data_IF_339791722423
#
_entry.id   IF_339791722423
#
_cell.length_a   1.000
_cell.length_b   1.000
_cell.length_c   1.000
_cell.angle_alpha   90.00
_cell.angle_beta   90.00
_cell.angle_gamma   90.00
#
_symmetry.space_group_name_H-M   'P 1'
#
loop_
_entity.id
_entity.type
_entity.pdbx_description
1 polymer ?
#
# COMPACT_ATOMS: atom_id res chain seq x y z
N UNK A 1 -10.25 -14.53 -6.41
CA UNK A 1 -11.28 -13.79 -5.69
C UNK A 1 -11.87 -13.16 -5.89
N UNK A 2 -12.98 -12.95 -5.05
CA UNK A 2 -14.77 -12.23 -5.42
C UNK A 2 -14.59 -11.46 -3.93
N UNK A 3 -14.69 -10.08 -4.07
CA UNK A 3 -15.44 -9.07 -3.56
C UNK A 3 -16.49 -8.43 -3.35
N UNK A 4 -16.59 -8.85 -2.22
CA UNK A 4 -18.63 -8.22 -1.75
C UNK A 4 -18.62 -7.24 -1.04
N UNK A 5 -19.06 -6.14 -0.84
CA UNK A 5 -19.20 -5.35 -0.59
C UNK A 5 -20.81 -4.94 -0.23
N UNK A 6 -21.25 -4.20 1.22
CA UNK A 6 -22.24 -3.96 1.25
C UNK A 6 -22.37 -2.96 2.57
N UNK A 7 -22.86 -1.64 2.44
CA UNK A 7 -22.72 -0.35 2.71
C UNK A 7 -21.90 0.23 2.84
N UNK A 8 -20.44 0.56 1.97
CA UNK A 8 -19.17 0.43 2.26
C UNK A 8 -18.93 1.64 0.80
N UNK A 9 -18.88 3.12 1.61
CA UNK A 9 -18.25 4.43 1.31
C UNK A 9 -19.28 4.86 0.09
N UNK A 10 -19.32 5.10 -0.81
CA UNK A 10 -20.44 5.58 -2.07
C UNK A 10 -21.74 3.92 -2.19
N UNK A 11 -20.91 2.68 -1.77
CA UNK A 11 -21.53 1.83 -2.76
C UNK A 11 -22.51 1.18 -1.48
N UNK A 12 -23.57 0.49 -2.09
CA UNK A 12 -25.01 -0.17 -1.24
C UNK A 12 -24.52 -1.44 -1.44
N UNK A 13 -24.16 -2.24 -2.95
CA UNK A 13 -23.73 -3.11 -2.68
C UNK A 13 -23.04 -3.85 -4.00
N UNK A 14 -21.66 -4.16 -3.90
CA UNK A 14 -20.70 -4.36 -4.70
C UNK A 14 -20.63 -5.99 -4.74
N UNK A 15 -20.34 -5.63 -6.02
CA UNK A 15 -19.92 -8.12 -5.94
C UNK A 15 -19.58 -8.17 -7.41
N UNK A 16 -17.77 -8.64 -7.35
CA UNK A 16 -16.78 -8.12 -7.89
C UNK A 16 -15.99 -9.28 -8.43
N UNK A 17 -15.33 -10.06 -9.41
CA UNK A 17 -14.65 -11.15 -9.04
C UNK A 17 -13.49 -10.39 -9.55
N UNK A 18 -12.17 -10.18 -8.20
CA UNK A 18 -11.00 -10.22 -8.73
C UNK A 18 -9.97 -10.64 -9.75
N UNK A 19 -9.79 -11.00 -10.84
CA UNK A 19 -8.95 -11.16 -12.05
C UNK A 19 -8.19 -10.94 -11.78
N UNK A 20 -6.80 -11.42 -12.65
CA UNK A 20 -5.47 -10.74 -13.11
C UNK A 20 -6.15 -9.23 -13.83
N UNK A 21 -6.99 -9.32 -14.43
CA UNK A 21 -7.01 -7.63 -14.46
C UNK A 21 -8.79 -7.10 -14.16
N UNK A 22 -8.98 -6.73 -13.24
CA UNK A 22 -10.07 -6.17 -13.14
C UNK A 22 -10.41 -4.52 -13.46
N UNK A 23 -10.96 -4.50 -14.61
CA UNK A 23 -11.54 -2.73 -14.73
C UNK A 23 -13.35 -2.24 -14.64
N UNK A 24 -13.02 -1.29 -13.57
CA UNK A 24 -14.16 -0.99 -13.18
C UNK A 24 -14.70 0.11 -14.05
N UNK A 25 -16.06 0.35 -14.90
CA UNK A 25 -16.34 1.08 -15.59
C UNK A 25 -17.60 1.94 -15.19
N UNK A 26 -17.72 3.22 -15.28
CA UNK A 26 -19.11 3.75 -14.87
C UNK A 26 -19.05 5.36 -14.81
N UNK A 27 -20.22 6.42 -14.68
CA UNK A 27 -19.93 7.63 -14.35
C UNK A 27 -19.02 8.19 -12.87
N UNK A 28 -18.79 9.22 -12.77
CA UNK A 28 -18.32 9.57 -11.65
C UNK A 28 -19.25 9.77 -10.33
N UNK A 29 -18.75 9.58 -9.36
CA UNK A 29 -19.83 9.44 -8.35
C UNK A 29 -20.73 7.87 -7.90
N UNK A 30 -20.05 7.05 -8.70
CA UNK A 30 -20.73 5.34 -8.63
C UNK A 30 -20.01 4.61 -7.41
N UNK A 31 -19.11 5.09 -6.98
CA UNK A 31 -18.05 4.07 -6.06
C UNK A 31 -17.18 3.03 -6.80
N UNK A 32 -16.71 3.59 -7.78
CA UNK A 32 -15.57 3.24 -8.96
C UNK A 32 -14.37 2.98 -7.90
N UNK A 33 -13.95 4.38 -7.54
CA UNK A 33 -12.50 4.58 -6.34
C UNK A 33 -12.20 3.25 -4.99
N UNK A 34 -14.08 3.30 -4.87
CA UNK A 34 -13.78 2.42 -3.80
C UNK A 34 -13.95 0.90 -3.76
N UNK A 35 -13.77 0.26 -4.56
CA UNK A 35 -13.07 -0.83 -4.96
C UNK A 35 -11.65 -0.50 -4.98
N UNK A 36 -10.95 0.14 -4.99
CA UNK A 36 -9.70 -0.03 -5.05
C UNK A 36 -9.13 0.12 -4.22
N UNK A 37 -9.81 1.42 -3.56
CA UNK A 37 -9.27 1.66 -2.03
C UNK A 37 -9.81 0.17 -0.98
N UNK A 38 -10.55 -0.59 -1.55
CA UNK A 38 -10.73 -1.05 -0.10
C UNK A 38 -9.87 -2.79 -0.22
N UNK A 39 -9.28 -3.00 -1.68
CA UNK A 39 -8.71 -3.99 -2.13
C UNK A 39 -7.26 -3.66 -1.94
N UNK A 40 -6.72 -2.25 -1.46
CA UNK A 40 -5.56 -1.55 -1.24
C UNK A 40 -5.05 -2.16 0.76
N UNK A 41 -6.67 -1.65 1.15
CA UNK A 41 -6.43 -1.53 2.31
C UNK A 41 -6.65 -3.10 3.27
N UNK A 42 -6.91 -3.85 2.76
CA UNK A 42 -7.03 -5.26 2.90
C UNK A 42 -5.41 -5.99 2.56
N UNK A 43 -5.22 -5.62 1.42
CA UNK A 43 -4.13 -6.44 1.32
C UNK A 43 -2.69 -5.62 2.16
N UNK A 44 -2.64 -4.36 2.14
CA UNK A 44 -1.56 -3.21 3.02
C UNK A 44 -1.84 -3.85 4.69
N UNK A 45 -3.27 -4.07 5.32
CA UNK A 45 -3.89 -4.82 6.47
C UNK A 45 -3.35 -5.87 7.21
N UNK A 46 -3.23 -6.83 6.51
CA UNK A 46 -3.48 -8.26 6.51
C UNK A 46 -1.54 -8.31 6.16
N UNK A 47 -0.85 -7.55 5.23
CA UNK A 47 0.63 -8.05 5.25
C UNK A 47 1.24 -7.07 6.23
N UNK A 48 0.58 -5.99 6.79
CA UNK A 48 1.87 -4.93 8.00
C UNK A 48 1.87 -5.58 8.72
N UNK A 49 0.17 -6.04 10.03
CA UNK A 49 -0.26 -6.69 10.79
C UNK A 49 1.41 -7.41 11.70
N UNK A 50 1.72 -7.94 10.80
CA UNK A 50 2.90 -9.03 11.18
C UNK A 50 4.15 -8.27 11.49
N UNK A 51 4.25 -6.95 10.69
CA UNK A 51 5.22 -5.95 11.02
C UNK A 51 5.24 -5.22 12.13
N UNK A 52 3.89 -4.87 12.03
CA UNK A 52 3.57 -3.97 13.52
C UNK A 52 3.48 -5.00 14.36
N UNK A 53 3.39 -5.94 14.26
CA UNK A 53 3.30 -7.00 16.12
C UNK A 53 4.67 -7.41 16.38
N UNK A 54 5.81 -7.30 15.21
CA UNK A 54 7.00 -7.60 15.03
C UNK A 54 7.73 -6.26 16.23
N UNK A 55 7.33 -5.17 15.56
CA UNK A 55 7.84 -3.35 15.91
C UNK A 55 7.68 -3.48 17.18
N UNK A 56 6.31 -4.17 17.75
CA UNK A 56 5.65 -3.45 18.97
C UNK A 56 6.25 -4.08 20.16
N UNK A 57 6.33 -5.70 19.61
CA UNK A 57 7.15 -6.28 20.46
C UNK A 57 8.60 -6.47 21.02
N UNK A 58 9.77 -5.96 20.00
CA UNK A 58 10.73 -5.09 19.86
C UNK A 58 10.70 -4.18 20.35
N UNK A 59 10.34 -3.14 20.26
CA UNK A 59 9.81 -1.93 21.19
C UNK A 59 9.74 -2.19 22.46
N UNK A 60 9.17 -3.26 22.91
CA UNK A 60 8.49 -2.95 23.97
C UNK A 60 9.61 -4.26 25.07
N UNK A 61 10.37 -4.80 24.72
CA UNK A 61 11.68 -5.70 24.94
C UNK A 61 12.71 -4.28 24.93
N UNK A 62 12.78 -3.31 23.79
CA UNK A 62 13.53 -2.83 24.15
C UNK A 62 13.58 -1.78 25.51
N UNK A 63 12.53 -1.35 25.68
CA UNK A 63 12.57 -0.88 26.67
C UNK A 63 12.92 -1.03 27.87
N UNK A 64 11.94 -2.33 28.26
CA UNK A 64 12.15 -3.50 29.38
C UNK A 64 13.57 -3.49 29.65
N UNK A 65 14.29 -4.03 28.56
CA UNK A 65 16.19 -3.72 28.13
C UNK A 65 16.79 -2.70 29.03
N UNK A 66 16.29 -1.62 28.65
CA UNK A 66 16.58 0.03 29.06
C UNK A 66 16.31 0.16 30.34
N UNK A 67 15.43 -0.14 30.97
CA UNK A 67 15.27 -0.52 31.93
C UNK A 67 16.07 -1.00 33.16
N UNK A 68 16.24 -2.40 32.86
CA UNK A 68 17.53 -3.02 33.42
C UNK A 68 18.76 -2.31 33.34
N UNK A 69 19.09 -1.74 32.42
CA UNK A 69 20.31 -1.24 32.28
C UNK A 69 20.57 -0.19 32.96
N UNK A 70 19.22 0.64 33.26
CA UNK A 70 19.22 1.90 34.28
C UNK A 70 19.13 1.78 35.81
N UNK A 71 18.46 0.37 36.37
CA UNK A 71 18.81 -0.27 37.36
C UNK A 71 20.05 -0.92 38.01
N UNK A 72 20.41 -1.75 36.88
CA UNK A 72 21.81 -2.04 37.14
C UNK A 72 22.70 -0.87 37.52
N UNK A 73 22.96 -0.10 36.32
CA UNK A 73 23.54 1.45 36.50
C UNK A 73 23.55 2.40 37.94
N UNK A 74 22.73 2.50 38.15
CA UNK A 74 22.29 3.06 39.53
C UNK A 74 22.57 1.98 40.63
N UNK A 75 22.20 0.93 41.10
CA UNK A 75 22.86 -0.23 41.54
C UNK A 75 24.01 -0.31 41.71
N UNK A 76 25.44 -0.49 40.73
CA UNK A 76 26.65 -0.66 40.43
C UNK A 76 27.09 0.31 40.88
N UNK A 77 27.14 1.34 40.70
CA UNK A 77 27.80 2.39 40.33
C UNK A 77 29.10 2.18 39.67
N UNK A 78 29.81 2.11 38.31
CA UNK A 78 30.13 1.38 37.95
C UNK A 78 31.40 1.84 38.16
N UNK A 79 31.93 1.38 38.81
CA UNK A 79 34.20 1.79 39.09
C UNK A 79 35.08 1.12 38.25
N UNK A 80 34.42 0.08 37.12
CA UNK A 80 35.64 -0.68 36.15
C UNK A 80 34.80 -0.62 35.03
N UNK A 81 35.78 -0.94 33.82
CA UNK A 81 35.95 -0.83 32.54
C UNK A 81 35.01 -1.76 32.40
N UNK A 82 35.18 -3.08 32.81
CA UNK A 82 34.55 -4.46 32.69
C UNK A 82 33.07 -4.42 32.67
N UNK A 83 32.52 -3.45 34.16
CA UNK A 83 31.21 -3.62 34.29
C UNK A 83 30.40 -2.96 32.94
N UNK A 84 30.84 -1.76 32.77
CA UNK A 84 30.64 -0.79 31.65
C UNK A 84 30.61 -1.24 30.39
N UNK A 85 30.86 -2.39 30.11
CA UNK A 85 31.28 -2.96 28.91
C UNK A 85 29.86 -3.78 28.95
N UNK A 86 30.06 -4.94 29.79
CA UNK A 86 28.77 -5.35 30.33
C UNK A 86 27.50 -4.76 30.33
N UNK A 87 27.06 -3.61 31.13
CA UNK A 87 26.24 -2.62 31.06
C UNK A 87 25.83 -2.40 29.22
N UNK A 88 26.93 -1.58 28.54
CA UNK A 88 26.79 -1.34 27.16
C UNK A 88 26.01 -2.30 26.09
N UNK A 89 26.21 -3.58 26.54
CA UNK A 89 25.64 -5.03 25.71
C UNK A 89 24.23 -4.86 26.44
N UNK A 90 23.66 -4.11 26.88
CA UNK A 90 22.43 -4.39 27.04
C UNK A 90 21.68 -3.45 26.81
N UNK A 91 22.22 -2.16 26.44
CA UNK A 91 21.62 -1.18 25.36
C UNK A 91 21.55 -1.48 24.01
N UNK A 92 20.19 -1.33 23.87
CA UNK A 92 20.15 -1.72 22.15
C UNK A 92 20.47 -0.47 21.63
N UNK A 93 21.29 -0.47 20.01
CA UNK A 93 21.79 0.69 19.65
C UNK A 93 20.54 0.79 18.75
N UNK A 94 20.15 1.95 18.49
CA UNK A 94 18.80 2.29 16.87
C UNK A 94 18.92 1.96 15.66
N UNK A 95 20.00 1.53 15.37
CA UNK A 95 20.73 0.81 13.99
C UNK A 95 21.12 -0.78 14.42
N UNK A 96 20.74 -1.45 15.49
CA UNK A 96 20.67 -2.64 15.18
C UNK A 96 19.55 -3.76 15.50
N UNK A 97 18.39 -3.65 14.21
CA UNK A 97 17.93 -4.68 14.04
C UNK A 97 18.10 -6.10 15.44
N UNK A 98 17.62 -6.33 16.21
CA UNK A 98 17.40 -7.56 16.58
C UNK A 98 17.40 -8.37 15.50
N UNK A 99 18.32 -9.34 15.38
CA UNK A 99 18.21 -10.79 15.17
C UNK A 99 17.38 -11.49 15.98
N UNK A 100 15.90 -11.59 15.46
CA UNK A 100 15.19 -12.26 16.55
C UNK A 100 14.86 -13.56 17.49
N UNK A 101 16.22 -13.72 16.82
CA UNK A 101 16.17 -15.06 17.31
C UNK A 101 16.48 -15.59 18.84
N UNK A 102 17.42 -14.25 19.99
CA UNK A 102 17.15 -14.86 21.37
C UNK A 102 17.69 -13.58 21.95
N UNK A 103 16.89 -12.49 22.32
CA UNK A 103 16.74 -11.56 23.02
C UNK A 103 16.90 -11.81 24.37
N UNK A 104 16.14 -12.96 25.00
CA UNK A 104 16.13 -13.32 26.46
C UNK A 104 18.18 -14.25 26.87
N UNK A 105 18.38 -14.61 25.63
CA UNK A 105 19.60 -15.43 26.22
C UNK A 105 20.59 -13.96 26.24
N UNK A 106 21.10 -13.14 25.19
CA UNK A 106 22.02 -11.88 25.64
C UNK A 106 21.24 -11.56 26.86
N UNK A 107 20.09 -11.01 27.14
CA UNK A 107 19.51 -10.53 28.77
C UNK A 107 20.47 -11.45 29.81
N UNK A 108 19.79 -12.83 29.96
CA UNK A 108 20.69 -13.54 30.83
C UNK A 108 22.07 -13.80 30.94
N UNK A 109 22.74 -14.01 29.75
CA UNK A 109 24.62 -13.68 29.53
C UNK A 109 24.59 -12.14 30.33
N UNK A 110 24.25 -11.21 30.00
CA UNK A 110 24.73 -10.11 30.71
C UNK A 110 24.65 -9.93 32.16
N UNK A 111 22.82 -10.57 33.04
CA UNK A 111 22.61 -10.52 34.15
C UNK A 111 24.02 -11.74 34.90
N UNK A 112 24.35 -12.68 34.25
CA UNK A 112 25.28 -13.52 35.00
C UNK A 112 26.88 -12.94 34.80
N UNK A 113 27.10 -12.12 34.08
CA UNK A 113 28.42 -11.77 33.94
C UNK A 113 28.43 -10.69 35.10
N UNK A 114 26.49 -9.81 34.99
CA UNK A 114 27.06 -8.78 36.34
C UNK A 114 26.83 -9.11 37.67
N UNK A 115 26.40 -10.42 37.95
CA UNK A 115 26.33 -11.05 39.10
C UNK A 115 27.73 -11.85 39.29
N UNK A 116 28.59 -11.71 38.46
CA UNK A 116 29.77 -12.50 38.68
C UNK A 116 30.83 -11.54 39.17
N UNK A 117 30.69 -10.31 38.49
CA UNK A 117 31.62 -8.69 38.57
C UNK A 117 31.50 -8.06 40.15
N UNK A 118 30.08 -7.98 40.22
CA UNK A 118 29.78 -6.94 41.46
C UNK A 118 28.35 -7.69 42.35
N UNK A 119 28.48 -6.98 43.68
CA UNK A 119 27.44 -7.36 44.85
C UNK A 119 26.49 -6.65 44.49
N UNK A 120 25.15 -6.98 43.95
CA UNK A 120 24.00 -5.88 44.09
C UNK A 120 23.18 -6.18 45.32
N UNK A 121 22.68 -5.44 45.96
CA UNK A 121 21.55 -5.47 47.03
C UNK A 121 20.24 -6.94 46.71
N UNK A 122 20.35 -7.78 47.71
CA UNK A 122 18.90 -8.16 47.24
C UNK A 122 17.74 -8.02 46.82
N UNK A 123 17.23 -6.48 46.63
CA UNK A 123 16.07 -5.70 46.40
C UNK A 123 16.34 -5.91 44.87
N UNK A 124 17.59 -5.05 44.52
CA UNK A 124 18.01 -4.24 43.36
C UNK A 124 17.60 -5.83 42.35
N UNK A 125 18.13 -7.09 42.78
CA UNK A 125 18.21 -7.80 41.81
C UNK A 125 16.58 -8.53 42.31
N UNK A 126 16.02 -8.43 42.87
CA UNK A 126 14.62 -9.23 42.87
C UNK A 126 14.09 -8.13 41.91
N UNK A 127 14.09 -7.42 41.72
CA UNK A 127 13.95 -6.18 40.81
C UNK A 127 14.31 -6.52 39.13
N UNK A 128 15.33 -6.60 38.98
CA UNK A 128 15.95 -7.20 37.60
C UNK A 128 15.50 -8.48 37.06
N UNK A 129 15.05 -8.96 38.31
CA UNK A 129 14.58 -10.62 38.25
C UNK A 129 13.49 -10.62 37.77
N UNK A 130 12.50 -9.53 37.94
CA UNK A 130 11.35 -8.97 37.77
C UNK A 130 10.80 -8.95 35.95
N UNK A 131 11.81 -7.70 36.12
CA UNK A 131 11.93 -7.31 34.34
C UNK A 131 12.33 -8.23 33.44
N UNK A 132 12.99 -9.21 33.45
CA UNK A 132 14.04 -10.35 32.59
C UNK A 132 12.46 -10.94 33.16
N UNK A 133 11.70 -11.11 33.98
CA UNK A 133 10.11 -12.12 33.65
C UNK A 133 9.49 -12.08 33.03
N UNK A 134 8.99 -10.23 33.48
CA UNK A 134 8.35 -9.95 32.30
C UNK A 134 8.44 -9.62 30.89
N UNK A 135 9.72 -9.79 30.39
CA UNK A 135 10.08 -9.94 29.40
C UNK A 135 10.05 -11.56 29.00
N UNK A 136 10.53 -12.65 29.20
CA UNK A 136 10.23 -14.08 28.88
C UNK A 136 8.73 -13.83 28.83
N UNK A 137 7.76 -13.59 30.01
CA UNK A 137 6.47 -13.66 29.52
C UNK A 137 5.60 -13.16 28.95
N UNK A 138 6.20 -11.88 28.67
CA UNK A 138 5.68 -11.63 27.21
C UNK A 138 6.44 -12.11 25.81
N UNK A 139 7.26 -12.62 25.71
CA UNK A 139 7.80 -13.66 24.46
C UNK A 139 7.07 -14.91 24.58
N UNK A 140 6.73 -15.49 25.72
CA UNK A 140 6.13 -16.80 26.16
C UNK A 140 4.42 -16.41 25.66
N UNK A 141 3.99 -15.26 25.75
CA UNK A 141 2.32 -14.93 25.60
C UNK A 141 1.90 -15.49 24.16
N UNK A 142 1.31 -16.06 23.71
CA UNK A 142 0.22 -16.46 22.54
C UNK A 142 0.09 -15.14 22.17
N UNK A 143 0.21 -15.12 20.75
CA UNK A 143 -0.34 -13.57 19.99
C UNK A 143 -1.38 -13.62 19.71
N UNK A 144 -2.28 -12.75 20.13
CA UNK A 144 -3.83 -12.96 19.99
C UNK A 144 -3.57 -12.27 18.52
N UNK A 145 -3.66 -12.82 17.41
CA UNK A 145 -3.39 -12.58 16.16
C UNK A 145 -4.38 -11.99 15.29
N UNK A 146 -5.52 -12.51 15.47
CA UNK A 146 -7.29 -11.65 15.69
C UNK A 146 -7.36 -10.52 16.15
N UNK A 147 -6.68 -10.07 17.51
CA UNK A 147 -6.87 -8.86 17.82
C UNK A 147 -5.83 -7.48 16.84
N UNK A 148 -4.57 -8.26 16.75
CA UNK A 148 -3.57 -7.66 15.72
C UNK A 148 -3.91 -7.29 14.87
N UNK A 149 -4.74 -8.21 14.01
CA UNK A 149 -5.04 -8.34 12.19
C UNK A 149 -6.33 -6.96 12.70
N UNK A 150 -7.05 -6.95 13.41
CA UNK A 150 -8.63 -6.18 13.76
C UNK A 150 -7.52 -4.45 14.00
N UNK A 151 -6.87 -4.85 14.90
CA UNK A 151 -5.94 -3.64 14.82
C UNK A 151 -5.34 -2.58 13.70
N UNK A 152 -4.81 -3.60 12.99
CA UNK A 152 -4.19 -2.97 11.52
C UNK A 152 -5.69 -2.81 10.98
N UNK A 153 -6.04 -3.41 10.39
CA UNK A 153 -7.53 -2.98 9.41
C UNK A 153 -7.84 -1.59 9.70
N UNK A 154 -8.19 -1.41 11.19
CA UNK A 154 -8.58 -0.62 11.70
C UNK A 154 -7.93 0.68 11.69
N UNK A 155 -6.46 0.81 11.25
CA UNK A 155 -5.95 1.79 11.16
C UNK A 155 -5.71 1.92 9.45
N UNK A 156 -5.51 1.03 8.97
CA UNK A 156 -5.40 1.36 7.59
C UNK A 156 -6.67 1.97 7.33
N UNK A 157 -7.57 1.59 7.34
CA UNK A 157 -9.20 1.74 7.00
C UNK A 157 -9.35 3.28 7.49
N UNK A 158 -9.31 3.44 9.16
CA UNK A 158 -9.06 5.01 9.23
C UNK A 158 -8.25 6.04 8.59
N UNK A 159 -6.76 5.67 8.53
CA UNK A 159 -5.82 6.50 7.39
C UNK A 159 -6.57 6.84 5.82
N UNK A 160 -7.27 5.25 5.38
CA UNK A 160 -7.50 5.76 4.00
C UNK A 160 -8.77 6.12 3.72
N UNK A 161 -9.73 6.05 4.80
CA UNK A 161 -10.99 6.99 4.46
C UNK A 161 -11.74 8.18 5.51
N UNK A 162 -10.57 8.37 6.12
CA UNK A 162 -10.27 9.61 7.03
C UNK A 162 -11.98 9.25 8.17
N UNK A 163 -11.86 8.29 8.77
CA UNK A 163 -12.48 7.71 9.22
C UNK A 163 -14.55 7.91 8.70
N UNK A 164 -14.41 7.60 7.77
CA UNK A 164 -15.63 7.67 6.77
C UNK A 164 -16.04 6.24 5.80
N UNK A 165 -16.00 5.07 6.59
CA UNK A 165 -16.03 4.28 5.89
C UNK A 165 -17.35 3.59 5.34
N UNK A 166 -18.33 4.22 6.27
CA UNK A 166 -19.65 3.60 5.74
C UNK A 166 -20.31 4.29 5.33
N UNK A 167 -21.42 3.95 4.52
CA UNK A 167 -22.61 4.55 3.47
C UNK A 167 -23.07 5.61 4.22
N UNK A 168 -23.47 6.67 3.72
CA UNK A 168 -24.05 7.41 4.48
C UNK A 168 -25.75 7.21 5.27
N UNK A 169 -25.74 7.28 6.38
CA UNK A 169 -27.25 6.51 6.95
C UNK A 169 -27.11 5.41 6.94
N UNK A 170 -26.13 4.71 6.24
CA UNK A 170 -25.88 2.82 6.93
C UNK A 170 -25.94 2.69 8.37
N UNK A 171 -26.41 1.90 9.38
CA UNK A 171 -25.63 1.67 11.04
C UNK A 171 -24.52 0.57 10.68
N UNK A 172 -24.72 -0.31 9.96
CA UNK A 172 -24.15 -1.02 9.57
C UNK A 172 -23.70 -1.46 8.08
N UNK A 173 -21.92 -2.26 7.54
CA UNK A 173 -21.47 -2.39 6.62
C UNK A 173 -20.91 -3.54 6.52
N UNK A 174 -20.40 -4.35 5.51
CA UNK A 174 -19.94 -5.77 5.43
C UNK A 174 -18.96 -5.49 4.17
N UNK A 175 -17.67 -6.19 4.48
CA UNK A 175 -16.75 -6.29 3.54
C UNK A 175 -16.07 -7.80 3.43
N UNK A 176 -16.20 -8.43 2.38
CA UNK A 176 -16.21 -10.09 1.92
C UNK A 176 -15.29 -9.90 1.01
N UNK A 177 -13.98 -11.16 1.42
CA UNK A 177 -13.37 -11.75 0.10
C UNK A 177 -13.20 -12.81 0.22
N UNK A 178 -13.54 -13.45 -0.72
CA UNK A 178 -13.48 -15.13 -1.21
C UNK A 178 -12.61 -15.47 -2.33
N UNK A 179 -11.99 -16.97 -2.06
CA UNK A 179 -11.59 -17.63 -2.97
C UNK A 179 -12.27 -18.84 -3.32
N UNK A 180 -13.20 -19.53 -4.62
CA UNK A 180 -13.46 -20.86 -4.58
C UNK A 180 -14.27 -21.42 -3.69
N UNK A 181 -15.46 -20.62 -2.74
CA UNK A 181 -16.66 -20.35 -1.87
C UNK A 181 -16.08 -20.30 -0.42
N UNK A 182 -14.32 -20.33 -0.34
CA UNK A 182 -13.49 -20.14 1.27
C UNK A 182 -13.58 -18.53 1.31
N UNK A 183 -13.77 -18.20 2.33
CA UNK A 183 -14.31 -16.77 3.06
C UNK A 183 -12.52 -16.79 3.34
N UNK A 184 -11.71 -15.81 3.03
CA UNK A 184 -10.55 -15.43 3.44
C UNK A 184 -10.40 -14.39 4.24
N UNK A 185 -11.68 -13.42 4.34
CA UNK A 185 -11.50 -12.46 5.48
C UNK A 185 -13.30 -11.98 5.27
N UNK A 186 -13.95 -11.67 6.29
CA UNK A 186 -15.44 -11.11 6.51
C UNK A 186 -15.11 -10.01 8.03
N UNK A 187 -15.35 -9.13 7.23
CA UNK A 187 -15.90 -7.81 8.20
C UNK A 187 -16.50 -7.23 8.08
N UNK A 188 -17.11 -6.95 9.02
CA UNK A 188 -18.58 -6.13 9.49
C UNK A 188 -18.07 -4.53 10.01
N UNK A 189 -18.51 -3.03 9.35
CA UNK A 189 -18.19 -2.17 9.92
C UNK A 189 -19.47 -1.43 10.85
N UNK A 190 -19.17 -1.07 11.72
CA UNK A 190 -19.89 -0.41 12.42
C UNK A 190 -19.66 0.93 13.12
N UNK A 191 -20.08 1.72 13.30
CA UNK A 191 -20.09 3.67 13.54
C UNK A 191 -18.31 3.61 13.10
N UNK A 192 -18.38 2.85 11.75
CA UNK A 192 -16.59 3.51 11.11
C UNK A 192 -15.49 2.49 11.47
N UNK A 193 -15.68 1.40 12.63
CA UNK A 193 -14.82 0.56 12.93
C UNK A 193 -15.16 -0.49 12.41
N UNK A 194 -14.19 -1.52 12.40
CA UNK A 194 -14.10 -2.66 11.20
C UNK A 194 -13.71 -3.83 12.78
N UNK A 195 -14.88 -4.67 12.08
CA UNK A 195 -14.69 -5.98 12.87
C UNK A 195 -14.28 -7.22 12.56
N UNK A 196 -13.14 -8.24 13.07
CA UNK A 196 -12.99 -9.37 12.33
C UNK A 196 -14.30 -10.25 12.69
N UNK A 197 -14.80 -11.21 11.23
CA UNK A 197 -15.66 -11.86 11.83
C UNK A 197 -15.05 -13.03 11.25
N UNK A 198 -14.51 -14.00 12.75
CA UNK A 198 -13.86 -15.41 12.04
C UNK A 198 -12.26 -15.46 12.02
N UNK A 199 -11.77 -16.27 11.49
CA UNK A 199 -10.37 -16.61 11.23
C UNK A 199 -10.03 -16.03 9.98
N UNK A 200 -8.82 -15.28 9.71
CA UNK A 200 -8.32 -15.01 8.23
C UNK A 200 -7.45 -15.88 7.44
N UNK A 201 -8.23 -16.51 6.56
CA UNK A 201 -6.97 -16.92 5.33
C UNK A 201 -6.03 -16.24 4.61
N UNK A 202 -4.95 -17.26 4.41
CA UNK A 202 -3.55 -16.29 3.68
C UNK A 202 -3.84 -15.77 2.66
N UNK A 203 -3.84 -14.90 2.21
CA UNK A 203 -4.07 -14.28 0.69
C UNK A 203 -3.29 -13.78 0.19
N UNK A 204 -3.32 -14.47 -1.32
CA UNK A 204 -1.61 -14.75 -2.38
C UNK A 204 -1.06 -13.44 -2.42
N UNK A 205 -1.65 -12.23 -1.92
CA UNK A 205 -1.23 -10.77 -2.75
C UNK A 205 -0.51 -10.55 -1.47
N UNK A 206 0.99 -9.71 -2.11
CA UNK A 206 2.13 -9.54 -0.89
C UNK A 206 2.16 -7.93 -0.66
N UNK A 207 1.75 -7.32 -1.93
CA UNK A 207 1.66 -6.09 -1.52
C UNK A 207 0.49 -5.27 -2.66
N UNK A 208 -0.25 -3.87 -2.34
CA UNK A 208 -0.42 -3.10 -2.82
C UNK A 208 -0.21 -1.97 -3.60
N UNK A 209 0.11 -1.57 -4.67
CA UNK A 209 -0.15 -0.04 -5.02
C UNK A 209 -1.13 0.82 -5.78
N UNK A 210 -1.48 1.59 -5.11
CA UNK A 210 -2.74 2.64 -5.28
C UNK A 210 -2.34 3.91 -6.49
N UNK A 211 -2.68 3.99 -7.70
CA UNK A 211 -1.95 5.34 -8.05
C UNK A 211 -3.45 5.87 -8.57
N UNK A 212 -3.62 7.05 -8.07
CA UNK A 212 -4.47 8.31 -8.20
C UNK A 212 -4.17 8.93 -9.39
N UNK A 213 -3.32 9.59 -9.06
CA UNK A 213 -2.65 10.44 -9.90
C UNK A 213 -1.19 10.81 -10.11
N UNK A 214 -0.66 10.71 -11.34
CA UNK A 214 0.86 10.74 -11.73
C UNK A 214 0.83 12.35 -10.93
N UNK A 215 0.13 13.39 -10.65
CA UNK A 215 0.97 14.69 -10.13
C UNK A 215 1.42 14.47 -9.08
N UNK A 216 1.30 13.62 -8.15
CA UNK A 216 2.13 12.89 -7.05
C UNK A 216 3.57 13.57 -7.23
N UNK A 217 3.85 13.60 -8.07
CA UNK A 217 5.26 13.86 -8.57
C UNK A 217 5.82 15.49 -8.17
N UNK A 218 5.33 16.10 -8.14
CA UNK A 218 4.84 17.31 -8.24
C UNK A 218 4.86 17.77 -6.97
N UNK A 219 4.41 16.98 -5.69
CA UNK A 219 4.42 17.58 -4.36
C UNK A 219 5.39 17.07 -3.95
N UNK A 220 6.27 17.06 -4.03
CA UNK A 220 7.32 15.77 -3.23
C UNK A 220 7.71 16.78 -1.92
N UNK A 221 7.96 18.15 -1.85
CA UNK A 221 8.30 19.17 -1.07
C UNK A 221 7.06 19.38 0.30
N UNK A 222 5.60 18.83 0.18
CA UNK A 222 4.69 18.94 0.90
C UNK A 222 4.44 17.33 1.15
N UNK A 223 5.08 16.42 0.35
CA UNK A 223 4.58 15.14 0.79
C UNK A 223 5.56 14.38 1.48
N UNK A 224 7.00 14.68 1.17
CA UNK A 224 7.81 14.00 2.33
C UNK A 224 7.95 15.12 4.10
N UNK A 225 6.80 15.74 4.04
CA UNK A 225 6.41 16.78 5.44
C UNK A 225 5.56 15.98 6.01
N UNK A 226 4.46 15.26 4.78
CA UNK A 226 3.22 15.09 5.36
C UNK A 226 3.37 13.08 6.26
N UNK A 227 2.52 13.40 7.12
CA UNK A 227 1.95 12.10 7.63
C UNK A 227 0.78 11.12 7.60
N UNK A 228 0.31 10.03 7.82
CA UNK A 228 -0.57 9.66 8.11
C UNK A 228 -0.97 9.67 9.34
N UNK A 229 -2.68 9.14 9.75
CA UNK A 229 -2.82 8.78 11.10
C UNK A 229 -2.10 7.53 11.12
N UNK A 230 -1.65 6.58 10.52
CA UNK A 230 -1.18 5.15 11.13
C UNK A 230 0.39 6.07 11.57
N UNK A 231 0.99 6.62 11.12
CA UNK A 231 2.22 7.63 12.11
C UNK A 231 2.04 8.06 12.76
N UNK A 232 1.02 8.65 13.62
CA UNK A 232 0.43 9.24 15.06
C UNK A 232 1.34 8.22 16.55
N UNK A 233 0.60 7.14 15.88
CA UNK A 233 0.89 6.02 17.31
C UNK A 233 1.88 5.75 17.15
N UNK A 234 3.04 5.83 16.36
CA UNK A 234 4.33 5.66 16.69
C UNK A 234 5.15 6.30 17.49
N UNK A 235 4.36 7.66 17.57
CA UNK A 235 4.98 8.99 18.45
C UNK A 235 4.24 9.47 19.45
N UNK A 236 3.93 8.56 20.42
CA UNK A 236 2.84 9.29 21.35
C UNK A 236 3.88 10.73 22.17
N UNK A 237 4.75 10.51 22.14
CA UNK A 237 5.73 11.41 23.00
C UNK A 237 5.89 12.52 22.04
N UNK A 238 5.81 13.01 20.81
CA UNK A 238 6.47 14.14 20.04
C UNK A 238 5.04 15.16 20.10
N UNK A 239 5.42 16.58 20.64
CA UNK A 239 4.55 17.29 20.65
C UNK A 239 3.89 17.68 19.33
N UNK A 240 2.50 17.80 19.15
CA UNK A 240 2.23 18.79 17.96
C UNK A 240 2.95 19.47 17.18
N UNK A 241 3.58 19.41 15.98
CA UNK A 241 4.53 20.31 15.39
C UNK A 241 3.41 20.73 14.38
N UNK A 242 3.40 22.64 14.50
CA UNK A 242 2.60 22.98 14.09
C UNK A 242 2.73 23.05 12.72
N UNK A 243 1.98 23.06 11.40
CA UNK A 243 2.29 22.69 10.17
C UNK A 243 2.56 21.46 9.63
N UNK A 244 2.02 20.47 9.98
CA UNK A 244 1.89 18.56 9.30
C UNK A 244 0.50 19.09 8.48
N UNK A 245 0.96 18.50 7.50
CA UNK A 245 -0.29 18.01 6.90
C UNK A 245 -0.49 16.52 6.79
N UNK A 246 -1.71 16.07 6.99
CA UNK A 246 -1.77 14.98 6.63
C UNK A 246 -2.43 14.14 5.44
N UNK A 247 -1.98 13.32 4.92
CA UNK A 247 -2.31 12.45 3.80
C UNK A 247 -3.04 10.75 4.00
N UNK A 248 -3.64 10.86 2.86
CA UNK A 248 -4.14 9.44 2.82
C UNK A 248 -3.07 8.27 2.81
N UNK A 249 -3.07 6.76 3.43
CA UNK A 249 -1.67 6.06 2.88
C UNK A 249 -1.74 5.60 2.01
N UNK A 250 -2.28 5.18 0.70
CA UNK A 250 -2.52 5.15 -0.53
C UNK A 250 -1.14 6.14 -1.24
N UNK A 251 -1.24 7.63 -0.69
CA UNK A 251 -0.99 8.60 -1.41
C UNK A 251 1.09 8.39 -0.46
N UNK A 252 1.05 8.28 0.76
CA UNK A 252 2.26 8.32 1.31
C UNK A 252 3.01 6.77 0.94
N UNK A 253 2.19 6.04 1.03
CA UNK A 253 2.93 4.63 0.48
C UNK A 253 3.46 5.03 -0.79
N UNK A 254 2.76 4.82 -2.19
CA UNK A 254 3.22 5.39 -3.71
C UNK A 254 4.14 6.67 -3.37
N UNK A 255 4.56 7.76 -2.64
CA UNK A 255 5.05 8.39 -2.37
C UNK A 255 7.02 8.39 -2.09
N UNK A 256 6.67 6.98 -1.38
CA UNK A 256 7.90 6.54 -0.18
C UNK A 256 8.45 5.15 -1.06
N UNK A 257 7.53 4.03 -2.00
CA UNK A 257 7.87 3.58 -3.12
C UNK A 257 8.81 4.30 -4.35
N UNK A 258 7.85 5.80 -4.67
CA UNK A 258 8.94 6.17 -5.77
C UNK A 258 10.04 6.81 -5.37
N UNK A 259 10.16 7.34 -4.19
CA UNK A 259 11.46 7.82 -3.62
C UNK A 259 12.45 6.39 -3.09
N UNK A 260 12.18 5.07 -3.06
CA UNK A 260 13.23 4.12 -3.14
C UNK A 260 14.29 4.58 -4.55
N UNK A 261 15.58 4.26 -3.88
CA UNK A 261 16.46 4.61 -5.03
C UNK A 261 16.35 3.31 -6.41
N UNK A 262 16.15 3.69 -7.49
CA UNK A 262 16.32 2.51 -8.36
C UNK A 262 17.45 2.11 -8.79
N UNK A 263 17.71 0.18 -8.30
CA UNK A 263 18.92 -0.02 -8.69
C UNK A 263 19.71 0.25 -10.29
N UNK A 264 20.56 -0.20 -10.16
CA UNK A 264 21.15 -0.03 -11.64
C UNK A 264 20.44 -1.04 -12.64
N UNK A 265 20.26 -1.17 -13.54
CA UNK A 265 19.38 -1.98 -14.49
C UNK A 265 20.49 -3.46 -14.69
N UNK A 266 21.61 -3.25 -14.75
CA UNK A 266 22.72 -3.84 -14.87
C UNK A 266 23.33 -4.92 -13.93
N UNK A 267 22.64 -4.82 -12.62
CA UNK A 267 22.91 -5.53 -11.19
C UNK A 267 21.49 -6.27 -11.10
N UNK A 268 20.33 -6.53 -12.51
CA UNK A 268 19.60 -7.24 -12.59
C UNK A 268 19.68 -8.42 -13.54
N UNK A 269 19.33 -9.41 -12.80
CA UNK A 269 19.56 -11.11 -13.85
C UNK A 269 19.36 -11.00 -14.88
N UNK A 270 19.95 -11.33 -16.12
CA UNK A 270 19.37 -11.36 -17.30
C UNK A 270 18.46 -12.59 -17.56
N UNK A 271 18.79 -13.64 -16.24
CA UNK A 271 17.83 -15.03 -16.66
C UNK A 271 16.47 -14.53 -16.26
N UNK A 272 15.89 -13.40 -15.59
CA UNK A 272 14.61 -13.14 -15.17
C UNK A 272 14.07 -12.37 -16.22
N UNK A 273 14.46 -13.04 -17.26
CA UNK A 273 13.27 -12.49 -18.48
C UNK A 273 11.62 -12.56 -18.38
N UNK A 274 11.66 -12.00 -17.15
CA UNK A 274 10.10 -12.18 -17.12
C UNK A 274 9.31 -10.69 -17.60
N UNK A 275 8.37 -10.95 -18.03
CA UNK A 275 7.68 -9.90 -19.52
C UNK A 275 7.44 -8.15 -18.53
N UNK A 276 8.15 -8.46 -17.28
CA UNK A 276 7.58 -7.12 -16.74
C UNK A 276 9.37 -6.19 -17.49
N UNK A 277 10.24 -7.16 -17.48
CA UNK A 277 11.72 -6.51 -18.43
C UNK A 277 11.35 -5.46 -19.69
N UNK A 278 10.73 -6.50 -20.15
CA UNK A 278 10.08 -5.96 -21.77
C UNK A 278 9.24 -4.55 -21.41
N UNK A 279 8.27 -4.86 -20.27
CA UNK A 279 7.74 -3.54 -20.48
C UNK A 279 8.92 -2.25 -19.80
N UNK A 280 9.81 -2.57 -18.92
CA UNK A 280 10.48 -2.00 -19.07
C UNK A 280 11.30 -1.14 -20.10
N UNK A 281 11.62 -2.00 -20.82
CA UNK A 281 12.20 -1.45 -22.07
C UNK A 281 11.62 -0.78 -22.94
N UNK A 282 10.08 -0.79 -22.98
CA UNK A 282 8.67 -0.42 -23.70
C UNK A 282 8.80 0.80 -23.70
N UNK A 283 8.74 1.25 -22.11
CA UNK A 283 8.46 2.40 -21.18
C UNK A 283 9.78 3.25 -21.67
N UNK A 284 10.90 2.69 -21.58
CA UNK A 284 11.99 3.89 -21.61
C UNK A 284 12.01 4.15 -22.91
N UNK A 285 11.76 3.78 -24.10
CA UNK A 285 11.65 3.89 -25.46
C UNK A 285 10.77 5.30 -25.75
N UNK A 286 9.30 4.76 -24.92
CA UNK A 286 8.00 5.26 -25.52
C UNK A 286 8.22 6.75 -24.30
N UNK A 287 9.00 7.17 -23.31
CA UNK A 287 9.22 8.59 -22.99
C UNK A 287 10.90 8.93 -23.40
N UNK A 288 11.20 7.90 -24.18
CA UNK A 288 12.66 9.19 -24.51
C UNK A 288 13.44 9.53 -23.53
N UNK A 289 13.58 8.62 -22.29
CA UNK A 289 14.20 9.21 -21.07
C UNK A 289 13.94 8.22 -20.02
N UNK A 290 14.37 9.02 -18.31
CA UNK A 290 14.23 8.10 -17.09
C UNK A 290 13.72 9.37 -16.54
N UNK A 291 12.59 8.63 -15.66
CA UNK A 291 12.09 9.70 -14.53
C UNK A 291 13.14 8.98 -13.25
N UNK A 292 13.38 9.87 -12.08
CA UNK A 292 14.12 9.19 -11.40
C UNK A 292 13.88 10.10 -10.03
N UNK A 293 13.88 10.04 -8.42
CA UNK A 293 14.11 10.55 -7.74
C UNK A 293 15.62 11.38 -7.65
N UNK A 294 16.17 12.67 -7.73
CA UNK A 294 17.41 12.78 -7.40
C UNK A 294 17.66 13.03 -5.91
N UNK A 295 18.87 12.13 -5.23
CA UNK A 295 18.98 12.54 -3.65
C UNK A 295 19.76 13.89 -3.39
N UNK A 296 20.59 14.68 -4.14
CA UNK A 296 20.87 15.91 -4.24
C UNK A 296 20.02 17.06 -4.49
N UNK A 297 19.19 17.04 -5.47
CA UNK A 297 18.01 18.21 -5.61
C UNK A 297 17.17 17.75 -5.03
N UNK A 298 16.79 16.69 -3.82
CA UNK A 298 15.61 16.36 -2.92
C UNK A 298 14.59 16.32 -3.95
N UNK A 299 14.18 16.25 -5.08
CA UNK A 299 13.47 16.15 -6.08
C UNK A 299 13.24 15.47 -7.19
N UNK A 300 11.71 14.85 -7.49
CA UNK A 300 11.92 14.24 -8.56
C UNK A 300 12.67 14.77 -10.69
N UNK A 301 12.85 14.26 -11.41
CA UNK A 301 13.70 14.77 -12.17
C UNK A 301 13.31 14.04 -13.42
N UNK A 302 13.57 14.59 -14.57
CA UNK A 302 12.95 13.67 -15.86
C UNK A 302 14.81 14.23 -16.72
N UNK A 303 15.65 12.93 -17.11
CA UNK A 303 16.46 12.70 -17.69
C UNK A 303 16.09 12.52 -19.26
N UNK A 304 16.64 13.24 -20.14
CA UNK A 304 16.30 12.44 -21.26
C UNK A 304 17.46 11.72 -22.31
N UNK A 305 17.30 10.73 -22.84
CA UNK A 305 18.67 10.25 -23.31
C UNK A 305 19.92 11.25 -24.38
N UNK A 306 19.29 12.30 -24.27
CA UNK A 306 20.54 13.22 -25.01
C UNK A 306 21.19 13.83 -23.45
N UNK A 307 20.58 13.56 -22.54
CA UNK A 307 21.57 13.67 -21.12
C UNK A 307 21.04 15.19 -20.84
N UNK A 308 20.19 15.76 -21.27
CA UNK A 308 18.90 16.83 -20.29
C UNK A 308 18.55 16.44 -19.41
N UNK A 309 18.28 17.27 -18.15
CA UNK A 309 17.90 17.36 -17.05
C UNK A 309 16.82 18.16 -16.75
N UNK A 310 15.39 17.55 -16.85
CA UNK A 310 14.47 19.09 -16.60
C UNK A 310 13.48 18.30 -15.34
N UNK A 311 12.95 19.31 -14.42
CA UNK A 311 12.40 19.07 -13.70
C UNK A 311 11.28 18.44 -13.81
N UNK A 312 10.26 17.23 -12.91
CA UNK A 312 9.66 16.64 -13.49
C UNK A 312 8.33 17.71 -13.48
N UNK A 313 7.90 18.67 -12.43
CA UNK A 313 7.00 20.13 -12.90
C UNK A 313 6.65 20.10 -14.24
N UNK A 314 7.54 20.58 -14.80
CA UNK A 314 7.82 21.11 -16.41
C UNK A 314 7.82 19.89 -17.22
N UNK A 315 7.08 18.93 -16.99
CA UNK A 315 6.79 17.76 -17.93
C UNK A 315 5.92 17.65 -18.23
N UNK A 316 5.61 16.50 -19.58
CA UNK A 316 3.81 16.39 -19.71
C UNK A 316 3.25 15.21 -19.03
N UNK A 317 1.93 15.58 -18.78
CA UNK A 317 1.51 14.22 -17.83
C UNK A 317 1.73 12.91 -18.55
N UNK A 318 2.18 12.24 -19.69
CA UNK A 318 2.26 11.48 -20.16
C UNK A 318 3.39 10.46 -19.42
N UNK A 319 4.58 11.56 -19.60
CA UNK A 319 6.10 11.31 -19.30
C UNK A 319 5.58 11.10 -17.83
N UNK A 320 4.87 11.52 -16.91
CA UNK A 320 4.82 11.11 -15.65
C UNK A 320 4.26 9.91 -14.88
N UNK A 321 3.14 9.98 -15.64
CA UNK A 321 2.26 8.41 -15.62
C UNK A 321 3.24 7.08 -16.01
N UNK A 322 4.21 7.12 -17.09
CA UNK A 322 4.70 6.24 -17.83
C UNK A 322 5.67 5.98 -16.88
N UNK A 323 6.47 7.42 -16.51
CA UNK A 323 7.66 7.33 -15.30
C UNK A 323 7.55 7.00 -14.18
N UNK A 324 6.24 6.95 -13.48
CA UNK A 324 5.87 6.52 -12.70
C UNK A 324 5.90 5.26 -12.68
N UNK A 325 5.05 4.29 -13.58
CA UNK A 325 5.08 2.95 -13.83
C UNK A 325 6.46 2.15 -14.14
N UNK A 326 7.41 3.00 -14.83
CA UNK A 326 8.75 2.66 -14.78
C UNK A 326 9.45 2.34 -13.28
N UNK A 327 9.30 3.70 -12.38
CA UNK A 327 10.32 3.54 -11.27
C UNK A 327 9.23 2.58 -10.32
N UNK A 328 8.46 1.92 -10.32
CA UNK A 328 7.82 1.19 -9.50
C UNK A 328 7.97 -0.30 -10.03
N UNK A 329 8.32 -0.59 -11.19
CA UNK A 329 8.50 -1.69 -11.70
C UNK A 329 10.06 -1.86 -11.59
N UNK A 330 11.07 -0.66 -11.94
CA UNK A 330 12.52 -0.88 -11.49
C UNK A 330 12.69 -1.25 -10.47
N UNK A 331 12.06 -1.15 -9.08
CA UNK A 331 11.81 -0.89 -7.89
C UNK A 331 11.54 -2.39 -7.38
N UNK A 332 10.79 -3.15 -8.23
CA UNK A 332 10.13 -4.41 -8.06
C UNK A 332 9.14 -3.75 -6.98
N UNK A 333 8.39 -2.84 -7.13
CA UNK A 333 7.07 -3.17 -6.47
C UNK A 333 5.82 -3.53 -7.38
N UNK A 334 6.03 -3.61 -8.49
CA UNK A 334 5.20 -4.45 -9.41
C UNK A 334 5.66 -5.58 -9.47
N UNK A 335 5.10 -7.23 -9.18
CA UNK A 335 5.20 -8.42 -9.37
C UNK A 335 4.12 -9.35 -9.48
N UNK A 336 3.99 -10.59 -9.59
CA UNK A 336 3.69 -11.74 -9.92
C UNK A 336 2.43 -11.52 -8.46
N UNK A 337 2.59 -11.14 -7.41
CA UNK A 337 2.00 -11.35 -6.00
C UNK A 337 1.81 -9.47 -4.98
N UNK A 338 1.61 -8.81 -6.47
CA UNK A 338 1.58 -7.74 -5.99
C UNK A 338 0.14 -7.12 -6.93
N UNK A 339 -0.95 -6.32 -6.35
CA UNK A 339 -1.73 -5.83 -7.05
C UNK A 339 -1.72 -4.39 -7.31
N UNK A 340 -1.86 -4.08 -8.45
CA UNK A 340 -1.06 -2.49 -8.83
C UNK A 340 -2.83 -1.70 -9.05
N UNK A 341 -2.99 -0.97 -8.41
CA UNK A 341 -4.78 -0.15 -8.74
C UNK A 341 -4.51 1.15 -9.56
N UNK A 342 -5.43 1.74 -10.66
CA UNK A 342 -5.54 2.73 -11.25
C UNK A 342 -6.62 3.00 -10.55
N UNK A 343 -6.48 4.37 -10.30
CA UNK A 343 -8.16 5.40 -10.16
C UNK A 343 -7.92 6.60 -11.60
N UNK A 344 -8.95 6.31 -12.32
CA UNK A 344 -9.16 7.17 -13.00
C UNK A 344 -7.88 7.49 -13.90
N UNK A 345 -6.67 6.87 -14.51
CA UNK A 345 -5.62 6.92 -15.40
C UNK A 345 -5.32 7.55 -16.47
N UNK A 346 -6.73 7.42 -16.86
CA UNK A 346 -6.71 8.07 -18.03
C UNK A 346 -6.90 9.70 -18.19
N UNK A 347 -6.84 10.27 -16.72
CA UNK A 347 -7.08 11.65 -16.41
C UNK A 347 -5.99 12.33 -16.83
N UNK A 348 -5.68 13.54 -17.69
CA UNK A 348 -4.51 14.30 -18.07
C UNK A 348 -3.67 13.55 -19.37
N UNK A 349 -4.21 12.55 -19.73
CA UNK A 349 -3.44 11.59 -20.46
C UNK A 349 -4.53 11.88 -22.04
N UNK A 350 -3.55 12.06 -23.09
CA UNK A 350 -4.54 12.29 -24.54
C UNK A 350 -4.93 10.95 -24.94
N UNK A 351 -5.70 10.62 -25.68
CA UNK A 351 -6.44 9.20 -26.07
C UNK A 351 -5.34 8.39 -27.04
N UNK A 352 -3.88 8.58 -27.68
CA UNK A 352 -3.29 8.34 -27.87
C UNK A 352 -2.52 7.94 -27.12
N UNK A 353 -2.27 8.19 -25.73
CA UNK A 353 -1.11 7.77 -24.58
C UNK A 353 -2.09 6.59 -24.05
N UNK A 354 -3.50 6.85 -24.03
CA UNK A 354 -4.44 5.59 -23.19
C UNK A 354 -4.17 4.54 -23.83
N UNK A 355 -4.19 4.83 -25.11
CA UNK A 355 -4.06 3.49 -25.99
C UNK A 355 -2.59 2.86 -25.68
N UNK A 356 -1.52 3.34 -25.52
CA UNK A 356 -0.28 2.78 -24.99
C UNK A 356 -0.25 2.56 -23.88
N UNK A 357 -1.00 3.09 -22.57
CA UNK A 357 -1.39 2.64 -21.22
C UNK A 357 -1.81 1.17 -21.14
N UNK A 358 -2.93 0.96 -22.15
CA UNK A 358 -3.61 -0.19 -22.13
C UNK A 358 -3.24 -1.47 -22.77
N UNK A 359 -2.41 -1.00 -23.48
CA UNK A 359 -0.80 -1.69 -24.21
C UNK A 359 0.09 -2.33 -23.14
N UNK A 360 0.76 -1.41 -22.15
CA UNK A 360 1.40 -1.53 -21.08
C UNK A 360 0.86 -2.44 -20.18
N UNK A 361 -0.49 -1.91 -19.35
CA UNK A 361 -1.07 -2.95 -18.40
C UNK A 361 -1.08 -4.41 -18.91
N UNK A 362 -1.75 -4.39 -20.38
CA UNK A 362 -1.95 -6.08 -20.58
C UNK A 362 -0.77 -6.79 -20.80
N UNK A 363 0.58 -6.41 -21.34
CA UNK A 363 1.73 -7.14 -21.08
C UNK A 363 2.19 -7.24 -19.62
N UNK A 364 1.68 -6.75 -18.60
CA UNK A 364 2.09 -6.52 -17.30
C UNK A 364 0.98 -7.95 -16.38
N UNK A 365 0.32 -7.93 -17.17
CA UNK A 365 -1.08 -9.05 -17.21
C UNK A 365 -0.70 -10.17 -17.18
N UNK A 366 0.03 -10.53 -18.25
CA UNK A 366 1.13 -11.17 -19.22
C UNK A 366 1.54 -11.80 -18.44
N UNK A 367 2.30 -11.30 -17.92
CA UNK A 367 3.07 -11.40 -16.74
C UNK A 367 3.06 -11.77 -15.37
N UNK A 368 1.99 -11.82 -14.80
CA UNK A 368 0.90 -12.30 -13.84
C UNK A 368 0.96 -11.12 -13.06
N UNK A 369 0.94 -10.18 -13.15
CA UNK A 369 0.69 -9.10 -12.10
C UNK A 369 -0.72 -9.23 -12.12
N UNK A 370 -1.31 -8.40 -10.62
CA UNK A 370 -2.65 -8.32 -10.82
C UNK A 370 -3.27 -7.22 -10.82
N UNK A 371 -3.90 -6.43 -11.85
CA UNK A 371 -4.51 -5.11 -11.75
C UNK A 371 -5.79 -4.67 -11.79
N UNK A 372 -5.99 -3.64 -11.14
CA UNK A 372 -7.20 -3.31 -11.06
C UNK A 372 -7.12 -1.59 -11.75
N UNK A 373 -8.46 -1.21 -12.56
CA UNK A 373 -8.75 0.11 -13.17
C UNK A 373 -10.37 0.39 -12.99
N UNK A 374 -10.38 1.84 -12.36
CA UNK A 374 -11.20 2.42 -12.27
C UNK A 374 -11.54 3.45 -13.44
N UNK A 375 -12.40 3.47 -14.16
CA UNK A 375 -12.29 4.53 -15.70
C UNK A 375 -13.53 4.66 -15.92
N UNK A 376 -13.82 5.81 -16.60
CA UNK A 376 -14.62 6.35 -17.29
C UNK A 376 -14.81 6.96 -18.48
N UNK A 377 -13.40 6.45 -18.94
CA UNK A 377 -12.89 6.63 -20.76
C UNK A 377 -13.20 5.36 -21.43
N UNK A 378 -14.03 6.15 -22.66
CA UNK A 378 -14.39 5.19 -23.79
C UNK A 378 -12.97 4.37 -23.99
N UNK A 379 -12.33 5.40 -24.63
CA UNK A 379 -11.06 4.95 -25.15
C UNK A 379 -10.03 4.11 -24.47
N UNK A 380 -9.93 3.89 -23.04
CA UNK A 380 -9.03 3.35 -22.69
C UNK A 380 -9.85 2.06 -22.28
N UNK A 381 -10.73 2.01 -21.97
CA UNK A 381 -12.27 0.47 -21.56
C UNK A 381 -11.94 -0.32 -23.20
N UNK A 382 -12.13 0.56 -24.44
CA UNK A 382 -12.17 -0.03 -25.57
C UNK A 382 -10.77 -0.89 -25.98
N UNK A 383 -9.65 0.12 -25.55
CA UNK A 383 -8.07 0.31 -26.09
C UNK A 383 -7.87 -1.48 -25.15
N UNK A 384 -8.19 -1.63 -23.63
CA UNK A 384 -7.73 -2.93 -22.64
C UNK A 384 -8.73 -3.87 -23.21
N UNK A 385 -10.13 -3.91 -23.67
CA UNK A 385 -10.82 -5.23 -24.61
C UNK A 385 -9.98 -5.26 -25.46
N UNK A 386 -9.80 -4.81 -26.24
CA UNK A 386 -8.72 -5.19 -27.29
C UNK A 386 -7.49 -6.09 -26.89
N UNK A 387 -6.88 -5.54 -26.26
CA UNK A 387 -5.65 -6.19 -25.93
C UNK A 387 -5.87 -7.15 -25.21
N UNK A 388 -7.09 -7.74 -24.51
CA UNK A 388 -7.37 -8.58 -23.58
C UNK A 388 -7.50 -9.70 -24.45
N UNK A 389 -8.74 -9.14 -25.69
CA UNK A 389 -8.87 -10.28 -26.69
C UNK A 389 -7.48 -10.77 -28.02
N UNK A 390 -6.80 -9.95 -28.05
CA UNK A 390 -5.38 -10.15 -28.67
C UNK A 390 -4.86 -11.39 -27.86
N UNK A 391 -4.35 -10.80 -26.60
CA UNK A 391 -3.75 -11.87 -25.72
C UNK A 391 -4.41 -12.97 -24.98
N UNK A 392 -5.85 -13.28 -25.56
CA UNK A 392 -6.03 -14.47 -25.50
C UNK A 392 -6.52 -14.36 -23.86
N UNK A 393 -6.88 -13.30 -22.89
CA UNK A 393 -6.75 -13.05 -21.17
C UNK A 393 -8.26 -12.77 -21.35
N UNK A 394 -9.20 -13.34 -22.49
CA UNK A 394 -10.72 -13.34 -21.80
C UNK A 394 -11.07 -13.77 -20.86
N UNK A 395 -10.49 -14.72 -19.91
CA UNK A 395 -10.33 -15.63 -18.57
C UNK A 395 -9.88 -14.87 -17.36
N UNK A 396 -9.20 -14.39 -17.62
CA UNK A 396 -8.19 -13.61 -16.95
C UNK A 396 -8.37 -12.03 -16.40
N UNK A 397 -9.76 -11.53 -17.67
CA UNK A 397 -10.16 -10.09 -17.29
C UNK A 397 -11.75 -10.30 -16.88
N UNK A 398 -12.00 -9.55 -15.83
CA UNK A 398 -13.68 -8.53 -15.55
C UNK A 398 -13.65 -7.31 -16.04
N UNK A 399 -14.89 -7.33 -16.92
CA UNK A 399 -15.15 -5.61 -17.06
C UNK A 399 -16.65 -5.65 -16.19
N UNK A 400 -16.72 -4.75 -15.12
CA UNK A 400 -17.73 -4.65 -14.53
C UNK A 400 -18.58 -2.98 -14.49
N UNK A 401 -19.67 -2.84 -14.35
CA UNK A 401 -19.93 -1.73 -14.85
C UNK A 401 -20.48 -1.05 -13.58
N UNK A 402 -20.24 0.28 -12.51
CA UNK A 402 -20.64 0.54 -11.66
C UNK A 402 -21.49 1.67 -12.04
N UNK A 403 -23.02 1.32 -11.18
CA UNK A 403 -24.12 2.19 -11.79
C UNK A 403 -25.20 2.66 -10.74
N UNK A 404 -25.54 3.74 -9.99
CA UNK A 404 -26.68 3.71 -9.08
C UNK A 404 -26.36 3.17 -7.25
N UNK A 405 -24.53 3.61 -7.76
CA UNK A 405 -23.88 3.27 -6.13
C UNK A 405 -23.95 1.55 -6.29
N UNK A 406 -24.16 0.66 -7.50
CA UNK A 406 -24.43 -0.69 -7.28
C UNK A 406 -23.25 -1.19 -8.34
N UNK A 407 -22.35 -2.54 -8.51
CA UNK A 407 -21.75 -3.37 -8.82
C UNK A 407 -22.06 -4.47 -8.84
N UNK A 408 -22.05 -5.19 -9.81
CA UNK A 408 -22.61 -6.78 -9.97
C UNK A 408 -21.89 -7.36 -10.61
N UNK A 409 -21.33 -8.89 -10.13
CA UNK A 409 -19.79 -9.70 -11.15
C UNK A 409 -20.70 -9.83 -12.47
N UNK A 410 -21.36 -9.54 -13.26
CA UNK A 410 -21.49 -9.77 -14.68
C UNK A 410 -20.64 -9.28 -15.31
N UNK A 411 -20.49 -9.53 -16.97
CA UNK A 411 -19.69 -9.00 -18.01
C UNK A 411 -20.60 -7.89 -18.84
N UNK A 412 -20.46 -6.49 -18.38
CA UNK A 412 -21.52 -6.04 -19.07
C UNK A 412 -20.91 -4.67 -20.21
N UNK A 413 -20.16 -5.35 -21.05
CA UNK A 413 -19.06 -4.61 -21.65
C UNK A 413 -20.26 -3.42 -22.79
N UNK A 414 -21.62 -4.23 -22.86
CA UNK A 414 -22.55 -3.32 -23.78
C UNK A 414 -23.55 -2.57 -23.25
N UNK A 415 -23.61 -2.37 -22.10
CA UNK A 415 -24.09 -1.43 -20.96
C UNK A 415 -22.90 -0.63 -20.57
N UNK A 416 -21.80 -0.95 -20.07
CA UNK A 416 -20.88 -0.06 -20.22
C UNK A 416 -21.04 1.00 -21.41
N UNK A 417 -20.51 0.74 -22.82
CA UNK A 417 -20.69 1.10 -23.72
C UNK A 417 -21.72 2.37 -24.08
N UNK A 418 -22.78 1.43 -23.41
CA UNK A 418 -23.91 2.27 -24.06
C UNK A 418 -24.05 3.77 -22.64
N UNK A 419 -23.74 3.05 -21.56
CA UNK A 419 -23.35 4.36 -20.85
C UNK A 419 -22.80 5.36 -21.18
N UNK A 420 -21.31 4.88 -21.27
CA UNK A 420 -20.13 6.11 -21.71
C UNK A 420 -20.62 6.65 -23.71
N UNK A 421 -21.52 6.02 -24.35
CA UNK A 421 -21.82 6.73 -25.56
C UNK A 421 -23.08 7.72 -24.98
N UNK A 422 -23.89 7.50 -24.29
CA UNK A 422 -25.22 8.55 -24.13
C UNK A 422 -24.52 10.26 -24.13
N UNK A 423 -23.16 10.91 -24.02
CA UNK A 423 -23.34 11.95 -24.81
C UNK A 423 -23.13 12.39 -25.76
N UNK A 424 -23.24 11.02 -26.68
CA UNK A 424 -23.06 11.10 -28.46
C UNK A 424 -24.71 11.38 -29.22
N UNK A 425 -25.50 10.34 -27.87
CA UNK A 425 -26.86 10.66 -28.60
C UNK A 425 -27.50 11.78 -28.27
N UNK A 426 -27.01 12.39 -27.06
CA UNK A 426 -27.24 13.70 -26.92
C UNK A 426 -27.07 14.96 -27.92
N UNK A 427 -25.80 14.59 -28.22
CA UNK A 427 -25.11 15.53 -29.77
C UNK A 427 -26.20 15.25 -30.74
N UNK A 428 -26.48 13.91 -31.22
CA UNK A 428 -27.64 13.44 -32.42
C UNK A 428 -28.91 14.61 -32.34
N UNK A 429 -29.45 14.44 -31.07
CA UNK A 429 -30.89 15.10 -30.92
C UNK A 429 -30.40 16.64 -30.66
N UNK A 430 -29.27 17.26 -30.76
CA UNK A 430 -28.82 18.40 -31.25
C UNK A 430 -29.11 19.15 -32.49
N UNK A 431 -28.15 17.88 -33.34
CA UNK A 431 -28.21 17.88 -34.80
C UNK A 431 -29.75 17.64 -34.93
N UNK A 432 -30.25 16.74 -34.94
CA UNK A 432 -31.69 16.49 -35.01
C UNK A 432 -32.87 17.59 -34.43
N UNK A 433 -33.06 18.57 -33.63
CA UNK A 433 -33.65 19.54 -33.29
C UNK A 433 -32.60 20.87 -34.47
N UNK A 434 -31.82 21.26 -34.58
CA UNK A 434 -31.40 22.21 -35.86
C UNK A 434 -31.58 22.17 -37.15
N UNK A 435 -31.80 21.07 -37.36
CA UNK A 435 -32.46 20.15 -38.49
C UNK A 435 -34.22 20.41 -39.02
N UNK A 436 -34.58 20.47 -37.83
CA UNK A 436 -35.96 20.91 -38.08
C UNK A 436 -36.58 22.72 -38.10
N UNK A 437 -35.72 23.30 -37.47
CA UNK A 437 -35.43 24.61 -37.11
C UNK A 437 -35.21 25.59 -38.79
N UNK A 438 -34.32 24.64 -39.20
CA UNK A 438 -34.33 24.96 -40.93
C UNK A 438 -35.51 24.72 -41.83
#
# INVERSE_FOLDING_TARGET
MKLILNNIGLLKHAEISLRKLCVIAGENDNGKSTIGKIVFCIVKAINRYREDLQESKEFWIGEKREEIYFRLREALRPTSTDVLDVLRSLRVSPRHRLNAEEPLASINEAIDRVRALAELSPEDWQEVIALRDEIKAKLDQPEDTKQSIENALNKVFASEFDASLLLQGAQEGRIQLLENDLTLIDLVVTNDYVRLMGEVEPVALKDATFIDSPLILNHHDVLARSQTLLDMDQRRSAPYRLGQSFTTLHTKDLFDKLRTPVLPFDLLSPNDATGAYRVLADLQVLIDGEVAYDKTERDFVFRRLNGAAISIKNTASGIKVFGLLKMLLANEFVAKDTVLIFDEPENHLHPKWQLKLAEMLIKLVESGVYIVVSSHSPYLIEALKRNVDRAGLVNEARFALAKENKINDEDRLSDIFSVLAEPFEVFRQMDAEDLRDE
#
